data_IF_277732480757
#
_entry.id   IF_277732480757
#
_cell.length_a   1.000
_cell.length_b   1.000
_cell.length_c   1.000
_cell.angle_alpha   90.00
_cell.angle_beta   90.00
_cell.angle_gamma   90.00
#
_symmetry.space_group_name_H-M   'P 1'
#
loop_
_entity.id
_entity.type
_entity.pdbx_description
1 polymer ?
#
# COMPACT_ATOMS: atom_id res chain seq x y z
N UNK A 1 3.76 5.61 -13.99
CA UNK A 1 4.24 5.87 -12.70
C UNK A 1 3.81 4.98 -11.03
N UNK A 2 2.58 4.30 -12.16
CA UNK A 2 1.75 3.65 -11.01
C UNK A 2 1.67 2.26 -10.56
N UNK A 3 3.26 1.55 -10.62
CA UNK A 3 3.23 0.31 -10.21
C UNK A 3 4.13 -0.80 -9.15
N UNK A 4 5.44 0.46 -9.46
CA UNK A 4 6.07 0.79 -8.09
C UNK A 4 4.90 1.64 -7.28
N UNK A 5 4.38 2.42 -8.07
CA UNK A 5 3.37 3.04 -6.98
C UNK A 5 2.33 2.65 -6.38
N UNK A 6 2.11 0.93 -6.93
CA UNK A 6 1.23 0.12 -5.67
C UNK A 6 1.98 0.08 -4.75
N UNK A 7 3.30 -0.70 -4.68
CA UNK A 7 3.99 -0.80 -3.92
C UNK A 7 4.59 0.24 -3.16
N UNK A 8 4.82 1.33 -3.58
CA UNK A 8 5.07 2.76 -3.03
C UNK A 8 3.25 3.15 -2.28
N UNK A 9 2.23 2.76 -3.20
CA UNK A 9 1.11 3.29 -2.56
C UNK A 9 0.35 2.14 -1.37
N UNK A 10 1.07 1.06 -1.47
CA UNK A 10 1.12 0.34 -0.02
C UNK A 10 1.82 0.81 0.98
N UNK A 11 3.54 1.09 0.50
CA UNK A 11 4.63 1.57 1.83
C UNK A 11 4.79 2.70 2.12
N UNK A 12 3.44 3.94 0.80
CA UNK A 12 3.47 5.29 1.38
C UNK A 12 2.16 6.06 1.20
N UNK A 13 1.15 4.83 0.72
CA UNK A 13 -0.04 5.35 0.68
C UNK A 13 -1.00 4.58 1.14
N UNK A 14 -0.66 3.44 2.13
CA UNK A 14 -1.16 3.23 3.17
C UNK A 14 -1.62 4.47 4.44
N UNK A 15 -0.32 4.98 4.42
CA UNK A 15 -0.45 6.48 4.75
C UNK A 15 -1.16 7.77 4.32
N UNK A 16 -1.61 7.49 2.88
CA UNK A 16 -2.10 8.55 2.10
C UNK A 16 -3.59 8.42 1.44
N UNK A 17 -4.02 6.70 1.62
CA UNK A 17 -5.12 6.26 0.41
C UNK A 17 -5.90 6.20 2.12
N UNK A 18 -5.64 5.96 3.07
CA UNK A 18 -6.56 5.54 4.79
C UNK A 18 -6.89 7.28 4.78
N UNK A 19 -6.59 7.94 4.41
CA UNK A 19 -6.96 9.50 5.37
C UNK A 19 -7.81 10.38 4.78
N UNK A 20 -9.04 9.51 4.92
CA UNK A 20 -10.09 10.77 4.26
C UNK A 20 -11.35 9.68 5.38
N UNK A 21 -11.48 10.74 6.60
CA UNK A 21 -13.00 11.22 7.43
C UNK A 21 -13.56 11.85 7.61
N UNK A 22 -15.19 11.82 7.48
CA UNK A 22 -15.96 12.92 7.76
C UNK A 22 -15.53 13.77 9.20
N UNK A 23 -15.26 14.95 9.30
CA UNK A 23 -15.52 16.00 10.68
C UNK A 23 -16.57 15.04 11.26
N UNK A 24 -16.72 14.22 12.49
CA UNK A 24 -17.67 14.31 13.54
C UNK A 24 -17.25 14.64 14.92
N UNK A 25 -17.27 15.13 15.65
CA UNK A 25 -16.89 15.67 16.91
C UNK A 25 -16.51 14.22 17.83
N UNK A 26 -15.00 14.24 17.69
CA UNK A 26 -14.18 13.47 19.11
C UNK A 26 -12.79 13.32 18.27
N UNK A 27 -11.85 14.03 18.94
CA UNK A 27 -10.57 13.71 19.16
C UNK A 27 -10.24 11.75 18.98
N UNK A 28 -9.45 11.06 17.94
CA UNK A 28 -9.03 10.34 18.35
C UNK A 28 -7.94 10.02 19.93
N UNK A 29 -8.08 9.04 20.47
CA UNK A 29 -6.89 9.03 21.61
C UNK A 29 -5.69 9.18 20.67
N UNK A 30 -4.68 10.07 21.35
CA UNK A 30 -3.62 9.76 20.69
C UNK A 30 -3.02 8.60 21.00
N UNK A 31 -2.04 7.93 19.65
CA UNK A 31 -1.07 6.96 19.86
C UNK A 31 -0.36 7.22 21.20
N UNK A 32 -0.17 6.86 22.30
CA UNK A 32 0.79 6.53 23.04
C UNK A 32 2.06 5.34 22.59
N UNK A 33 3.22 5.83 22.29
CA UNK A 33 4.14 4.87 22.31
C UNK A 33 4.28 4.11 23.70
N UNK A 34 5.41 2.87 23.33
CA UNK A 34 5.91 2.17 24.92
C UNK A 34 6.84 3.45 25.03
N UNK A 35 7.48 2.97 26.20
CA UNK A 35 8.44 3.93 27.02
C UNK A 35 9.68 3.32 26.09
N UNK A 36 10.68 4.34 26.04
CA UNK A 36 11.69 4.33 25.25
C UNK A 36 11.50 3.73 23.65
N UNK A 37 10.51 4.33 23.34
CA UNK A 37 10.45 4.46 21.74
C UNK A 37 10.51 6.07 20.58
N UNK A 38 10.37 6.22 19.96
CA UNK A 38 10.46 7.11 19.27
C UNK A 38 9.81 7.52 17.47
N UNK A 39 9.31 7.87 16.85
CA UNK A 39 8.56 8.20 15.64
C UNK A 39 10.09 8.11 15.20
N UNK A 40 10.97 9.22 15.61
CA UNK A 40 12.48 9.30 14.85
C UNK A 40 13.23 7.93 14.42
N UNK A 41 13.05 7.20 15.47
CA UNK A 41 13.63 5.45 15.46
C UNK A 41 12.96 4.73 14.14
N UNK A 42 11.37 5.26 13.84
CA UNK A 42 10.91 4.07 12.61
C UNK A 42 11.41 4.93 11.34
N UNK A 43 12.13 6.11 11.16
CA UNK A 43 12.75 6.95 10.24
C UNK A 43 14.42 6.38 9.80
N UNK A 44 14.50 5.30 10.71
CA UNK A 44 15.66 4.97 10.19
C UNK A 44 15.73 3.65 9.58
N UNK A 45 14.32 2.94 9.92
CA UNK A 45 14.33 1.94 8.54
C UNK A 45 14.12 1.99 7.52
N UNK A 46 13.54 3.52 6.75
CA UNK A 46 13.25 4.00 5.51
C UNK A 46 14.99 4.61 4.98
N UNK A 47 15.88 5.12 5.72
CA UNK A 47 17.14 5.85 5.39
C UNK A 47 17.43 4.66 4.24
N UNK A 48 17.85 3.81 4.32
CA UNK A 48 18.21 3.04 2.98
C UNK A 48 17.52 3.52 2.15
N UNK A 49 16.53 3.20 1.63
CA UNK A 49 15.22 3.55 0.66
C UNK A 49 15.56 4.98 0.05
N UNK A 50 15.69 5.48 1.49
CA UNK A 50 15.82 7.27 0.50
C UNK A 50 17.16 7.38 -0.18
N UNK A 51 18.12 6.71 0.49
CA UNK A 51 19.58 6.59 -0.03
C UNK A 51 19.52 5.71 -1.47
N UNK A 52 19.03 4.54 -1.42
CA UNK A 52 18.75 3.76 -2.91
C UNK A 52 18.40 4.94 -3.84
N UNK A 53 16.98 5.44 -3.58
CA UNK A 53 16.11 5.94 -4.51
C UNK A 53 17.27 7.28 -4.74
N UNK A 54 18.15 8.21 -3.98
CA UNK A 54 18.88 9.22 -4.72
C UNK A 54 20.37 8.73 -5.22
N UNK A 55 20.08 7.43 -5.24
CA UNK A 55 21.99 6.47 -6.42
C UNK A 55 21.08 6.67 -7.40
N UNK A 56 22.87 6.73 -8.11
CA UNK A 56 22.73 6.31 -9.09
C UNK A 56 21.77 4.85 -10.02
N UNK A 57 21.60 3.91 -9.00
CA UNK A 57 21.09 2.91 -9.31
C UNK A 57 19.23 2.92 -9.12
N UNK A 58 19.11 3.40 -8.25
CA UNK A 58 17.89 4.11 -7.77
C UNK A 58 17.32 5.10 -9.20
N UNK A 59 17.97 5.87 -9.61
CA UNK A 59 18.00 6.92 -10.75
C UNK A 59 17.53 6.09 -11.85
N UNK A 60 18.59 5.28 -12.13
CA UNK A 60 18.38 4.17 -13.26
C UNK A 60 17.13 3.10 -13.30
N UNK A 61 16.91 2.89 -12.26
CA UNK A 61 15.32 1.48 -12.11
C UNK A 61 14.21 2.26 -12.59
N UNK A 62 14.59 4.07 -11.64
CA UNK A 62 13.43 5.16 -11.83
C UNK A 62 13.45 4.72 -13.39
N UNK A 63 14.39 5.26 -14.10
CA UNK A 63 14.12 5.29 -15.40
C UNK A 63 13.61 3.93 -16.40
N UNK A 64 14.07 3.06 -16.06
CA UNK A 64 13.71 1.82 -17.17
C UNK A 64 12.46 1.09 -16.47
N UNK A 65 12.39 1.55 -15.54
CA UNK A 65 10.77 0.97 -14.85
C UNK A 65 10.03 1.50 -15.89
N UNK A 66 9.79 2.53 -16.40
CA UNK A 66 9.12 3.77 -17.51
C UNK A 66 9.06 2.80 -18.84
N UNK A 67 10.21 2.14 -19.19
CA UNK A 67 10.11 1.48 -20.31
C UNK A 67 9.86 0.00 -20.46
N UNK A 68 9.70 -0.53 -19.00
CA UNK A 68 9.70 -1.95 -18.67
C UNK A 68 10.71 -2.83 -18.69
N UNK A 69 11.65 -2.52 -19.21
CA UNK A 69 13.38 -2.87 -19.73
C UNK A 69 13.50 -3.38 -18.01
N UNK A 70 13.31 -3.78 -17.07
CA UNK A 70 13.45 -4.21 -15.58
C UNK A 70 14.14 -5.41 -15.78
N UNK A 71 15.02 -5.98 -15.46
CA UNK A 71 15.96 -7.49 -15.16
C UNK A 71 15.66 -7.94 -14.05
N UNK A 72 15.81 -9.13 -13.86
CA UNK A 72 15.92 -10.05 -12.93
C UNK A 72 16.23 -9.31 -11.57
N UNK A 73 18.03 -9.18 -11.58
CA UNK A 73 18.82 -8.34 -10.76
C UNK A 73 18.17 -7.16 -9.97
N UNK A 74 17.36 -6.31 -10.96
CA UNK A 74 16.97 -5.17 -10.45
C UNK A 74 15.58 -5.38 -9.24
N UNK A 75 14.91 -6.24 -10.14
CA UNK A 75 13.54 -6.88 -8.95
C UNK A 75 14.00 -7.30 -8.02
N UNK A 76 15.25 -7.91 -8.10
CA UNK A 76 15.71 -9.01 -6.42
C UNK A 76 16.30 -7.63 -5.89
N UNK A 77 16.58 -6.95 -6.22
CA UNK A 77 17.60 -5.71 -5.48
C UNK A 77 16.05 -4.48 -4.82
N UNK A 78 15.49 -4.83 -5.41
CA UNK A 78 14.04 -3.80 -5.03
C UNK A 78 13.81 -4.58 -3.89
N UNK A 79 12.64 -5.62 -3.83
CA UNK A 79 12.79 -6.67 -3.35
C UNK A 79 13.30 -7.03 -2.38
N UNK A 80 14.82 -7.33 -2.18
CA UNK A 80 15.75 -7.25 -0.43
C UNK A 80 15.81 -5.60 -0.11
N UNK A 81 15.44 -4.79 -0.61
CA UNK A 81 15.21 -3.52 -0.20
C UNK A 81 14.06 -3.03 1.04
N UNK A 82 12.75 -3.36 -0.07
CA UNK A 82 11.41 -3.46 0.42
C UNK A 82 11.40 -4.80 1.46
N UNK A 83 11.96 -5.66 1.70
CA UNK A 83 11.79 -6.57 2.67
C UNK A 83 12.47 -6.12 3.76
N UNK A 84 13.64 -5.59 4.04
CA UNK A 84 14.54 -5.53 4.88
C UNK A 84 13.85 -4.10 5.55
N UNK A 85 13.53 -3.16 4.69
CA UNK A 85 12.38 -1.95 5.27
C UNK A 85 11.08 -2.18 5.86
N UNK A 86 10.48 -2.87 5.30
CA UNK A 86 9.17 -3.41 5.68
C UNK A 86 9.50 -4.38 7.21
N UNK A 87 10.34 -5.40 7.29
CA UNK A 87 10.57 -6.55 8.39
C UNK A 87 11.07 -5.09 9.44
N UNK A 88 12.13 -4.27 9.16
CA UNK A 88 12.47 -3.20 10.08
C UNK A 88 10.79 -2.46 10.60
N UNK A 89 10.19 -2.19 10.02
CA UNK A 89 9.00 -0.91 10.35
C UNK A 89 7.85 -2.05 11.11
N UNK A 90 7.40 -3.44 10.70
CA UNK A 90 7.46 -4.34 11.66
C UNK A 90 7.77 -4.90 13.27
N UNK A 91 8.76 -4.97 12.85
CA UNK A 91 9.50 -5.09 14.34
C UNK A 91 9.60 -3.78 15.07
N UNK A 92 9.29 -2.22 14.46
CA UNK A 92 9.01 -1.18 15.28
C UNK A 92 7.96 -1.02 15.58
N UNK A 93 7.00 -1.52 15.10
CA UNK A 93 5.39 -1.59 15.41
C UNK A 93 5.37 -2.49 16.70
N UNK A 94 5.64 -3.96 16.13
CA UNK A 94 5.48 -4.58 17.48
C UNK A 94 6.09 -3.96 19.22
N UNK A 95 7.57 -3.53 18.47
CA UNK A 95 7.89 -3.36 20.12
C UNK A 95 7.57 -1.68 21.13
N UNK A 96 6.74 -0.93 20.24
CA UNK A 96 6.88 0.34 20.18
C UNK A 96 5.15 0.85 20.22
N UNK A 97 4.48 0.33 19.39
CA UNK A 97 3.27 0.46 19.53
C UNK A 97 2.17 -0.47 20.36
N UNK A 98 1.36 -0.41 21.24
CA UNK A 98 0.20 -0.99 21.86
C UNK A 98 -0.20 -1.90 21.53
N UNK A 99 -0.74 -3.17 21.42
CA UNK A 99 -1.32 -4.12 20.33
C UNK A 99 -3.02 -3.57 20.89
N UNK A 100 -3.33 -3.05 21.68
CA UNK A 100 -4.83 -2.96 21.73
C UNK A 100 -5.32 -1.49 21.08
N UNK A 101 -4.22 -0.58 21.18
CA UNK A 101 -4.53 0.96 20.34
C UNK A 101 -4.09 1.09 19.30
N UNK A 102 -2.96 -0.01 18.75
CA UNK A 102 -2.49 -0.11 17.24
C UNK A 102 -3.07 -1.44 16.54
N UNK A 103 -3.79 -1.86 16.86
CA UNK A 103 -4.54 -3.56 16.61
C UNK A 103 -4.15 -3.35 15.31
N UNK A 104 -4.69 -2.10 14.09
CA UNK A 104 -4.85 -2.63 12.59
C UNK A 104 -3.74 -1.95 12.30
N UNK A 105 -2.60 -1.32 13.03
CA UNK A 105 -1.23 -1.22 12.38
C UNK A 105 -0.29 -2.22 12.25
N UNK A 106 -0.52 -2.90 13.57
CA UNK A 106 0.35 -4.49 13.82
C UNK A 106 -0.02 -5.37 12.56
N UNK A 107 -1.91 -5.21 12.15
CA UNK A 107 -1.52 -5.93 10.80
C UNK A 107 -1.43 -5.22 9.62
N UNK A 108 -1.00 -4.44 9.45
CA UNK A 108 -0.87 -3.51 8.11
C UNK A 108 0.80 -3.78 8.00
N UNK A 109 1.41 -3.31 9.34
CA UNK A 109 2.82 -3.90 9.40
C UNK A 109 3.17 -5.15 9.05
N UNK A 110 2.49 -6.15 9.87
CA UNK A 110 2.55 -7.46 9.33
C UNK A 110 2.15 -7.91 7.68
N UNK A 111 1.03 -7.71 7.61
CA UNK A 111 0.59 -7.63 5.58
C UNK A 111 1.46 -7.51 4.87
N UNK A 112 2.26 -6.15 5.51
CA UNK A 112 3.21 -5.76 4.22
C UNK A 112 4.77 -6.82 4.07
N UNK A 113 5.09 -7.39 5.86
CA UNK A 113 6.01 -8.79 5.45
C UNK A 113 5.34 -9.41 4.57
N UNK A 114 3.99 -10.03 4.51
CA UNK A 114 3.44 -11.21 4.61
C UNK A 114 3.58 -11.14 2.92
N UNK A 115 2.82 -9.90 1.76
CA UNK A 115 2.81 -9.59 1.46
C UNK A 115 4.22 -9.66 0.31
N UNK A 116 5.41 -9.35 0.72
CA UNK A 116 6.61 -9.18 0.30
C UNK A 116 7.26 -10.84 0.63
N UNK A 117 6.81 -11.60 1.05
CA UNK A 117 7.45 -12.95 0.68
C UNK A 117 7.19 -13.45 -0.48
N UNK A 118 6.56 -12.63 -1.38
CA UNK A 118 6.21 -12.97 -2.75
C UNK A 118 7.26 -13.11 -3.61
N UNK A 119 8.52 -12.09 -3.34
CA UNK A 119 9.82 -12.00 -3.43
C UNK A 119 10.77 -12.81 -3.46
N UNK A 120 10.34 -14.28 -2.60
CA UNK A 120 11.30 -15.45 -2.48
C UNK A 120 10.23 -16.58 -3.17
N UNK A 121 9.15 -16.26 -4.49
CA UNK A 121 8.98 -17.44 -5.24
C UNK A 121 9.23 -17.25 -6.07
N UNK A 122 9.93 -18.57 -7.11
CA UNK A 122 10.68 -18.43 -7.93
C UNK A 122 10.36 -18.27 -9.48
N UNK A 123 8.79 -18.40 -9.37
CA UNK A 123 8.39 -17.10 -10.44
C UNK A 123 7.99 -16.41 -10.24
N UNK A 124 8.14 -15.10 -8.80
CA UNK A 124 8.29 -13.95 -8.85
C UNK A 124 8.36 -12.34 -9.70
N UNK A 125 9.49 -12.86 -10.03
CA UNK A 125 9.64 -11.81 -11.65
C UNK A 125 8.80 -12.07 -13.02
N UNK A 126 8.96 -13.59 -13.25
CA UNK A 126 7.72 -13.82 -14.06
C UNK A 126 6.56 -13.20 -14.26
N UNK A 127 6.01 -13.37 -13.43
CA UNK A 127 4.59 -13.24 -12.85
C UNK A 127 4.95 -11.37 -12.91
N UNK A 128 5.80 -10.65 -12.13
CA UNK A 128 5.87 -9.58 -11.77
C UNK A 128 6.25 -8.65 -13.64
N UNK A 129 6.85 -9.38 -14.58
CA UNK A 129 6.90 -8.84 -16.04
C UNK A 129 5.61 -9.05 -16.59
N UNK A 130 4.96 -10.17 -16.51
CA UNK A 130 3.37 -9.69 -16.90
C UNK A 130 2.26 -9.04 -16.40
N UNK A 131 2.85 -8.59 -14.94
CA UNK A 131 1.74 -7.81 -14.38
C UNK A 131 2.39 -6.48 -14.65
N UNK A 132 3.51 -5.95 -15.04
CA UNK A 132 4.04 -4.69 -15.56
C UNK A 132 3.65 -4.75 -16.85
N UNK A 133 3.55 -5.30 -18.05
CA UNK A 133 3.14 -5.51 -19.38
C UNK A 133 1.47 -4.67 -18.76
N UNK A 134 0.67 -5.81 -18.59
CA UNK A 134 -0.62 -5.24 -17.98
C UNK A 134 -1.42 -3.71 -17.81
N UNK A 135 -0.22 -3.97 -16.69
CA UNK A 135 -0.60 -2.32 -15.71
C UNK A 135 -0.10 -1.23 -16.70
N UNK A 136 1.10 -1.32 -17.71
CA UNK A 136 1.83 -0.19 -18.52
C UNK A 136 0.73 -0.05 -19.75
N UNK A 137 -0.10 -0.89 -20.37
CA UNK A 137 -1.32 -1.34 -21.24
C UNK A 137 -2.83 -0.69 -20.72
N UNK A 138 -2.78 -0.60 -19.20
CA UNK A 138 -3.90 -0.16 -18.09
C UNK A 138 -3.28 0.97 -17.42
N UNK A 139 -2.69 1.62 -17.91
CA UNK A 139 -2.04 2.69 -17.39
C UNK A 139 -2.77 4.36 -16.88
N UNK A 140 -3.77 4.51 -18.20
CA UNK A 140 -4.96 5.22 -18.13
C UNK A 140 -5.67 5.10 -17.60
N UNK A 141 -6.57 3.84 -17.29
CA UNK A 141 -7.59 3.53 -17.09
C UNK A 141 -7.32 3.15 -15.30
N UNK A 142 -6.03 2.59 -15.05
CA UNK A 142 -5.46 2.61 -13.85
C UNK A 142 -4.91 3.71 -12.84
N UNK A 143 -5.01 4.93 -13.88
CA UNK A 143 -4.81 6.34 -13.30
C UNK A 143 -6.07 7.08 -13.13
N UNK A 144 -7.04 6.74 -14.14
CA UNK A 144 -8.47 7.43 -13.80
C UNK A 144 -9.17 7.00 -12.86
N UNK A 145 -9.07 5.44 -12.24
CA UNK A 145 -9.79 4.67 -10.85
C UNK A 145 -8.91 5.24 -9.66
N UNK A 146 -7.48 5.60 -9.72
CA UNK A 146 -7.29 6.28 -8.56
C UNK A 146 -6.97 7.82 -8.13
N UNK A 147 -7.44 8.60 -9.39
CA UNK A 147 -7.93 9.92 -9.33
C UNK A 147 -9.00 9.99 -8.64
N UNK A 148 -10.74 8.91 -9.10
CA UNK A 148 -11.83 8.73 -9.09
C UNK A 148 -11.24 8.38 -7.19
N UNK A 149 -10.35 7.54 -6.88
CA UNK A 149 -10.97 6.89 -5.53
C UNK A 149 -10.12 7.95 -4.60
N UNK A 150 -8.79 8.98 -4.83
CA UNK A 150 -8.74 9.92 -4.15
C UNK A 150 -9.49 10.80 -4.16
N UNK A 151 -10.73 11.42 -5.06
CA UNK A 151 -11.39 12.22 -5.06
C UNK A 151 -12.69 12.00 -4.05
N UNK A 152 -12.93 10.38 -3.84
CA UNK A 152 -14.32 10.17 -3.28
C UNK A 152 -13.24 9.65 -1.73
N UNK A 153 -12.15 9.58 -1.50
CA UNK A 153 -12.05 9.96 -0.01
C UNK A 153 -11.93 11.55 0.34
N UNK A 154 -12.51 11.45 1.20
CA UNK A 154 -12.76 12.75 2.27
C UNK A 154 -11.68 13.59 1.72
N UNK A 155 -11.96 14.49 1.29
CA UNK A 155 -10.54 15.79 1.20
C UNK A 155 -10.40 16.04 2.63
N UNK A 156 -9.01 15.86 3.33
CA UNK A 156 -8.61 16.66 4.08
C UNK A 156 -9.36 17.92 3.92
N UNK A 157 -10.10 18.90 3.76
CA UNK A 157 -10.33 20.04 3.37
C UNK A 157 -9.23 20.56 4.95
N UNK A 158 -8.24 21.89 4.36
CA UNK A 158 -7.88 22.94 4.87
C UNK A 158 -6.34 22.90 5.20
N UNK A 159 -5.77 21.86 5.87
CA UNK A 159 -4.71 21.91 7.09
C UNK A 159 -3.97 20.59 6.85
N UNK A 160 -3.35 20.29 5.65
CA UNK A 160 -2.17 19.20 5.41
C UNK A 160 -1.10 19.88 6.04
N UNK A 161 -1.07 20.94 6.92
CA UNK A 161 -0.17 21.63 7.78
C UNK A 161 0.17 20.91 9.38
N UNK A 162 -1.07 20.01 9.93
CA UNK A 162 -1.00 19.52 10.91
C UNK A 162 -1.30 18.28 11.00
N UNK A 163 -0.95 17.53 9.98
CA UNK A 163 -1.59 15.49 10.57
C UNK A 163 -0.46 14.92 11.07
N UNK A 164 0.00 15.25 12.23
CA UNK A 164 1.12 14.23 12.30
C UNK A 164 0.85 12.97 12.21
N UNK A 165 1.67 12.39 11.94
CA UNK A 165 1.74 10.78 11.85
C UNK A 165 1.44 9.73 13.04
N UNK A 166 1.20 10.53 14.03
CA UNK A 166 0.41 10.18 15.30
C UNK A 166 -1.29 10.11 15.04
N UNK A 167 -1.52 11.07 14.43
CA UNK A 167 -2.99 10.92 13.69
C UNK A 167 -3.31 9.77 12.96
N UNK A 168 -2.18 9.51 11.76
CA UNK A 168 -2.58 8.40 11.01
C UNK A 168 -2.40 6.71 11.76
N UNK A 169 -1.24 6.64 12.78
CA UNK A 169 -1.10 5.57 13.87
C UNK A 169 -2.51 5.54 14.26
N UNK A 170 -3.27 6.28 14.94
CA UNK A 170 -4.38 6.65 15.75
C UNK A 170 -5.43 6.25 15.20
N UNK A 171 -5.96 6.02 13.70
CA UNK A 171 -6.81 5.75 12.86
C UNK A 171 -7.48 4.74 13.38
N UNK A 172 -9.04 4.79 14.03
CA UNK A 172 -9.62 3.55 13.84
C UNK A 172 -10.17 2.59 13.01
N UNK A 173 -10.20 1.77 12.65
CA UNK A 173 -10.48 0.83 11.46
C UNK A 173 -10.06 1.13 9.75
N UNK A 174 -8.04 1.31 10.37
CA UNK A 174 -7.35 1.70 9.16
C UNK A 174 -7.45 0.59 8.68
N UNK A 175 -7.21 -0.69 8.85
CA UNK A 175 -7.48 -1.93 8.31
C UNK A 175 -8.41 -2.07 7.18
N UNK A 176 -9.74 -1.98 7.84
CA UNK A 176 -10.86 -2.21 6.73
C UNK A 176 -10.97 -0.74 5.69
N UNK A 177 -10.64 0.42 6.31
CA UNK A 177 -10.54 1.45 5.39
C UNK A 177 -9.44 1.29 3.80
N UNK A 178 -8.38 0.71 4.25
CA UNK A 178 -7.35 0.15 3.26
C UNK A 178 -7.74 -0.83 2.25
N UNK A 179 -8.64 -1.97 3.07
CA UNK A 179 -8.93 -3.14 2.29
C UNK A 179 -10.14 -2.58 1.15
N UNK A 180 -11.25 -1.91 1.52
CA UNK A 180 -12.07 -0.84 0.85
C UNK A 180 -11.01 -0.30 -0.08
N UNK A 181 -10.15 0.56 0.11
CA UNK A 181 -9.99 1.01 -0.93
C UNK A 181 -9.34 0.39 -2.26
N UNK A 182 -8.54 -0.73 -1.33
CA UNK A 182 -7.82 -1.78 -2.79
C UNK A 182 -8.67 -2.74 -3.42
N UNK A 183 -10.13 -3.02 -2.72
CA UNK A 183 -10.88 -3.77 -3.28
C UNK A 183 -11.31 -2.75 -4.87
N UNK A 184 -11.95 -1.52 -4.44
CA UNK A 184 -12.80 -0.44 -4.92
C UNK A 184 -12.14 -0.03 -6.13
N UNK A 185 -10.42 -0.06 -5.50
CA UNK A 185 -9.62 0.07 -6.73
C UNK A 185 -9.85 -0.55 -7.99
N UNK A 186 -9.35 -1.94 -7.34
CA UNK A 186 -9.17 -2.85 -8.34
C UNK A 186 -11.09 -3.02 -9.18
N UNK A 187 -12.39 -3.12 -8.40
CA UNK A 187 -13.84 -2.94 -8.96
C UNK A 187 -13.30 -2.09 -10.08
N UNK A 188 -13.04 -0.88 -10.04
CA UNK A 188 -12.99 0.15 -11.07
C UNK A 188 -11.88 -0.65 -12.44
N UNK A 189 -11.00 -0.97 -12.13
CA UNK A 189 -10.15 -1.09 -13.58
C UNK A 189 -10.27 -2.93 -14.10
N UNK A 190 -10.90 -3.82 -12.84
CA UNK A 190 -10.84 -4.97 -13.66
C UNK A 190 -11.91 -5.24 -14.89
N UNK A 191 -12.98 -4.85 -15.15
CA UNK A 191 -13.96 -5.23 -16.28
C UNK A 191 -13.18 -4.90 -17.60
N UNK A 192 -12.06 -3.98 -17.58
CA UNK A 192 -11.28 -3.54 -18.95
C UNK A 192 -10.20 -4.61 -18.55
N UNK A 193 -9.55 -5.05 -18.04
CA UNK A 193 -8.55 -6.20 -17.97
C UNK A 193 -8.31 -7.70 -18.87
N UNK A 194 -9.69 -8.00 -19.05
CA UNK A 194 -9.96 -8.94 -19.98
C UNK A 194 -9.66 -8.51 -21.54
N UNK A 195 -10.05 -7.69 -22.09
CA UNK A 195 -9.80 -6.71 -22.99
C UNK A 195 -8.76 -6.37 -23.62
N UNK A 196 -7.69 -5.39 -22.91
CA UNK A 196 -6.25 -4.76 -22.32
C UNK A 196 -5.26 -6.47 -22.13
N UNK A 197 -5.18 -6.85 -21.75
CA UNK A 197 -4.29 -7.44 -20.78
C UNK A 197 -4.18 -8.99 -21.14
N UNK A 198 -5.64 -9.81 -21.75
CA UNK A 198 -5.80 -10.93 -22.02
C UNK A 198 -5.80 -11.81 -20.59
N UNK A 199 -6.08 -13.37 -20.65
CA UNK A 199 -6.11 -14.19 -19.67
C UNK A 199 -4.94 -14.64 -18.54
N UNK A 200 -3.85 -13.77 -19.72
CA UNK A 200 -2.49 -14.56 -18.96
C UNK A 200 -2.29 -13.54 -17.60
N UNK A 201 -2.30 -11.70 -18.14
CA UNK A 201 -2.83 -10.65 -17.20
C UNK A 201 -3.45 -10.61 -16.35
N UNK A 202 -5.03 -10.95 -16.27
CA UNK A 202 -6.05 -11.18 -15.60
C UNK A 202 -5.65 -12.43 -14.40
N UNK A 203 -4.97 -13.41 -15.28
CA UNK A 203 -4.25 -14.25 -14.14
C UNK A 203 -3.83 -14.00 -12.91
N UNK A 204 -2.61 -13.25 -13.53
CA UNK A 204 -1.36 -12.70 -12.40
C UNK A 204 -2.06 -11.73 -11.65
N UNK A 205 -2.99 -10.70 -12.46
CA UNK A 205 -3.12 -9.84 -11.74
C UNK A 205 -4.13 -10.32 -10.40
N UNK A 206 -5.15 -10.40 -10.54
CA UNK A 206 -6.11 -11.52 -10.04
C UNK A 206 -5.38 -11.96 -8.76
N UNK A 207 -4.46 -13.43 -9.04
CA UNK A 207 -3.47 -13.60 -8.29
C UNK A 207 -2.86 -12.46 -7.23
N UNK A 208 -2.21 -11.92 -7.62
CA UNK A 208 -1.67 -10.29 -7.12
C UNK A 208 -3.11 -9.99 -5.91
N UNK A 209 -3.74 -9.60 -6.51
CA UNK A 209 -5.15 -9.07 -5.80
C UNK A 209 -5.41 -9.71 -4.61
N UNK A 210 -5.90 -10.94 -4.81
CA UNK A 210 -5.90 -11.90 -3.92
C UNK A 210 -4.87 -12.22 -2.85
N UNK A 211 -3.51 -12.38 -2.95
CA UNK A 211 -2.25 -12.01 -2.60
C UNK A 211 -2.16 -11.15 -1.35
N UNK A 212 -2.92 -9.79 -2.02
CA UNK A 212 -2.83 -8.40 -0.93
C UNK A 212 -3.98 -8.58 0.07
N UNK A 213 -5.70 -8.91 -0.12
CA UNK A 213 -6.35 -9.02 0.57
C UNK A 213 -5.89 -10.40 1.57
N UNK A 214 -5.69 -11.34 1.32
CA UNK A 214 -5.14 -12.56 2.02
C UNK A 214 -3.89 -11.67 2.90
N UNK A 215 -2.91 -10.99 2.99
CA UNK A 215 -1.75 -10.72 3.72
C UNK A 215 -1.88 -9.62 4.40
N UNK A 216 -3.18 -8.43 4.03
CA UNK A 216 -3.64 -7.57 5.14
C UNK A 216 -5.42 -8.05 5.63
N UNK A 217 -5.15 -9.25 5.56
CA UNK A 217 -6.46 -9.97 6.50
C UNK A 217 -7.45 -9.63 5.83
N UNK A 218 -7.90 -8.86 4.79
CA UNK A 218 -9.65 -8.41 4.43
C UNK A 218 -10.30 -9.50 4.10
N UNK A 219 -10.84 -10.17 5.61
CA UNK A 219 -12.22 -11.00 5.88
C UNK A 219 -13.44 -10.43 4.57
N UNK A 220 -13.87 -11.56 4.18
CA UNK A 220 -15.45 -11.11 4.09
C UNK A 220 -15.88 -10.26 4.93
N UNK A 221 -15.55 -10.60 6.30
CA UNK A 221 -16.59 -10.01 7.46
C UNK A 221 -15.85 -8.37 6.79
N UNK A 222 -14.64 -8.22 6.89
CA UNK A 222 -13.87 -6.82 6.87
C UNK A 222 -14.63 -6.28 5.53
N UNK A 223 -14.82 -6.74 4.25
CA UNK A 223 -15.50 -6.38 2.97
C UNK A 223 -16.48 -6.22 2.82
N UNK A 224 -17.45 -7.15 3.80
CA UNK A 224 -18.67 -6.83 3.48
C UNK A 224 -19.45 -5.40 4.20
N UNK A 225 -18.30 -4.39 5.03
CA UNK A 225 -18.68 -3.78 5.29
C UNK A 225 -18.45 -2.63 4.43
N UNK A 226 -17.88 -2.66 3.31
CA UNK A 226 -17.09 -1.91 2.50
C UNK A 226 -18.21 -1.31 1.40
N UNK A 227 -19.64 -1.95 0.92
CA UNK A 227 -20.92 -2.08 0.76
C UNK A 227 -21.44 -0.37 1.28
N UNK A 228 -21.74 -0.83 2.54
CA UNK A 228 -22.13 -0.03 3.83
C UNK A 228 -22.05 1.50 3.80
N UNK A 229 -20.65 1.61 3.44
CA UNK A 229 -20.17 2.94 4.07
C UNK A 229 -20.07 3.76 2.79
N UNK A 230 -20.95 3.67 1.64
CA UNK A 230 -21.34 4.48 0.56
C UNK A 230 -22.31 5.06 0.40
N UNK A 231 -23.79 4.74 1.83
CA UNK A 231 -24.82 4.96 1.75
C UNK A 231 -24.70 6.13 3.06
N UNK A 232 -23.82 6.25 3.95
CA UNK A 232 -23.40 7.02 4.58
C UNK A 232 -22.64 8.28 4.43
N UNK A 233 -22.03 8.23 3.44
CA UNK A 233 -20.96 9.40 2.94
C UNK A 233 -21.54 10.06 2.03
N UNK A 234 -23.08 10.46 1.59
CA UNK A 234 -23.70 11.02 0.74
C UNK A 234 -24.53 12.11 1.44
#
# INVERSE_FOLDING_TARGET
MAHLALWSFLLLAGTQLALGRPQGSDSPPELILKPGCSESAMFRCVSPVISFVMSADGQRLMKIRKSGAIQQPDFEKACRLAGTTAGCMNTWIKKCVPEDAGHDLHILGQGTVDLLNVCNEPTSFDEFKKFASCAEKMNTTMKSCGEELRAKMPKTSGEFNHETPKRILSRQNLQRDFCCSIQKYNDCYRPNMQNVCGSDGVAVTTKLHNRILSSYKCTDDVLSFCANSIANAA
#
